data_IF_175024306632
#
_entry.id   IF_175024306632
#
_cell.length_a   1.000
_cell.length_b   1.000
_cell.length_c   1.000
_cell.angle_alpha   90.00
_cell.angle_beta   90.00
_cell.angle_gamma   90.00
#
_symmetry.space_group_name_H-M   'P 1'
#
loop_
_entity.id
_entity.type
_entity.pdbx_description
1 polymer ?
#
# COMPACT_ATOMS: atom_id res chain seq x y z
N UNK A 1 -1.42 -26.87 -6.10
CA UNK A 1 -1.88 -26.27 -7.42
C UNK A 1 -0.65 -24.97 -7.68
N UNK A 2 -0.29 -25.14 -9.25
CA UNK A 2 1.10 -23.65 -9.77
C UNK A 2 -0.29 -23.39 -10.58
N UNK A 3 0.13 -22.09 -10.27
CA UNK A 3 -0.91 -20.80 -11.51
C UNK A 3 -1.96 -21.14 -12.00
N UNK A 4 -3.18 -22.02 -11.44
CA UNK A 4 -3.74 -22.48 -11.65
C UNK A 4 -4.85 -21.91 -12.57
N UNK A 5 -5.32 -20.57 -12.73
CA UNK A 5 -5.92 -19.61 -12.93
C UNK A 5 -5.25 -18.69 -13.99
N UNK A 6 -3.90 -18.75 -14.13
CA UNK A 6 -3.60 -17.99 -15.34
C UNK A 6 -3.80 -17.43 -16.77
N UNK A 7 -4.45 -18.47 -16.91
CA UNK A 7 -4.56 -18.48 -18.41
C UNK A 7 -6.22 -17.87 -18.57
N UNK A 8 -6.77 -17.86 -17.47
CA UNK A 8 -8.45 -17.59 -17.83
C UNK A 8 -9.13 -15.80 -18.07
N UNK A 9 -9.74 -15.93 -18.53
CA UNK A 9 -10.19 -14.63 -18.65
C UNK A 9 -10.62 -14.01 -16.80
N UNK A 10 -11.02 -12.65 -16.73
CA UNK A 10 -11.37 -12.22 -15.77
C UNK A 10 -12.81 -12.67 -14.75
N UNK A 11 -13.91 -12.77 -15.70
CA UNK A 11 -15.01 -13.66 -14.88
C UNK A 11 -14.45 -14.86 -14.45
N UNK A 12 -14.38 -15.65 -15.62
CA UNK A 12 -14.25 -17.54 -15.10
C UNK A 12 -13.16 -17.43 -14.14
N UNK A 13 -12.54 -16.61 -13.74
CA UNK A 13 -11.13 -16.56 -12.80
C UNK A 13 -11.98 -16.15 -11.76
N UNK A 14 -12.80 -14.92 -11.50
CA UNK A 14 -13.37 -14.61 -10.57
C UNK A 14 -14.27 -16.18 -9.73
N UNK A 15 -14.86 -16.29 -11.06
CA UNK A 15 -16.21 -18.01 -10.72
C UNK A 15 -14.94 -18.68 -10.26
N UNK A 16 -14.23 -19.26 -10.79
CA UNK A 16 -12.89 -19.88 -10.04
C UNK A 16 -12.23 -19.82 -8.85
N UNK A 17 -12.09 -19.12 -8.88
CA UNK A 17 -11.65 -18.37 -7.29
C UNK A 17 -12.39 -18.83 -6.00
N UNK A 18 -13.66 -18.32 -6.55
CA UNK A 18 -14.51 -18.09 -5.52
C UNK A 18 -15.01 -19.91 -5.04
N UNK A 19 -14.90 -20.69 -6.52
CA UNK A 19 -15.65 -22.22 -6.28
C UNK A 19 -14.28 -22.54 -5.23
N UNK A 20 -12.96 -22.81 -5.68
CA UNK A 20 -11.63 -23.37 -4.76
C UNK A 20 -12.06 -23.03 -3.24
N UNK A 21 -12.17 -22.00 -2.88
CA UNK A 21 -12.60 -21.59 -1.97
C UNK A 21 -13.46 -21.85 -1.08
N UNK A 22 -14.56 -22.27 -1.75
CA UNK A 22 -15.95 -22.73 -1.40
C UNK A 22 -15.53 -24.31 -0.89
N UNK A 23 -15.12 -25.14 -1.90
CA UNK A 23 -14.45 -26.48 -1.82
C UNK A 23 -13.00 -26.75 -0.73
N UNK A 24 -12.23 -25.50 -0.83
CA UNK A 24 -11.33 -25.87 0.21
C UNK A 24 -11.50 -25.81 1.81
N UNK A 25 -13.02 -24.59 2.41
CA UNK A 25 -13.70 -24.59 3.36
C UNK A 25 -14.41 -25.84 3.50
N UNK A 26 -14.72 -26.36 2.65
CA UNK A 26 -15.86 -27.38 2.96
C UNK A 26 -15.41 -28.92 2.81
N UNK A 27 -14.34 -29.14 2.62
CA UNK A 27 -13.55 -30.33 2.35
C UNK A 27 -12.30 -30.03 3.94
N UNK A 28 -11.63 -29.18 3.92
CA UNK A 28 -10.63 -28.57 4.83
C UNK A 28 -9.61 -29.39 4.22
N UNK A 29 -9.18 -29.45 3.35
CA UNK A 29 -7.70 -30.47 2.57
C UNK A 29 -6.86 -29.09 2.52
N UNK A 30 -5.83 -29.35 3.50
CA UNK A 30 -4.36 -28.75 3.59
C UNK A 30 -3.95 -28.08 1.83
N UNK A 31 -3.75 -26.79 1.37
CA UNK A 31 -4.15 -26.82 -0.10
C UNK A 31 -2.58 -25.86 -0.29
N UNK A 32 -1.49 -25.78 -0.92
CA UNK A 32 -0.71 -25.36 -1.62
C UNK A 32 -0.57 -24.44 -2.60
N UNK A 33 -0.78 -23.02 -3.06
CA UNK A 33 -1.18 -22.66 -3.92
C UNK A 33 -0.04 -21.82 -4.21
N UNK A 34 -0.02 -21.67 -5.88
CA UNK A 34 1.64 -21.06 -5.72
C UNK A 34 0.71 -19.97 -7.36
N UNK A 35 1.14 -18.77 -6.44
CA UNK A 35 0.65 -17.58 -7.93
C UNK A 35 1.12 -16.42 -8.25
N UNK A 36 1.63 -15.82 -8.95
CA UNK A 36 2.02 -14.91 -9.02
C UNK A 36 0.81 -13.51 -8.77
N UNK A 37 -0.59 -13.96 -8.82
CA UNK A 37 -1.24 -12.78 -9.03
C UNK A 37 -1.67 -12.51 -7.76
N UNK A 38 -1.69 -10.78 -7.03
CA UNK A 38 -1.57 -10.81 -5.45
C UNK A 38 -3.06 -10.97 -5.29
N UNK A 39 -4.32 -10.22 -6.16
CA UNK A 39 -5.55 -10.57 -5.77
C UNK A 39 -6.30 -12.14 -5.28
N UNK A 40 -5.74 -13.05 -6.03
CA UNK A 40 -5.32 -14.07 -5.59
C UNK A 40 -4.94 -14.96 -4.44
N UNK A 41 -3.91 -14.34 -4.11
CA UNK A 41 -2.96 -14.49 -3.30
C UNK A 41 -4.11 -14.00 -1.87
N UNK A 42 -4.34 -13.36 -1.98
CA UNK A 42 -5.08 -12.23 -0.85
C UNK A 42 -6.56 -12.73 -0.69
N UNK A 43 -6.93 -13.30 -1.63
CA UNK A 43 -8.61 -13.65 -1.92
C UNK A 43 -8.50 -15.10 -1.25
N UNK A 44 -7.49 -15.63 -1.73
CA UNK A 44 -7.73 -17.63 -1.44
C UNK A 44 -6.86 -17.78 -0.03
N UNK A 45 -6.41 -17.40 0.46
CA UNK A 45 -5.15 -17.94 1.14
C UNK A 45 -5.62 -17.82 2.58
N UNK A 46 -5.42 -18.34 3.67
CA UNK A 46 -5.26 -18.25 4.93
C UNK A 46 -3.96 -17.90 5.49
N UNK A 47 -2.74 -17.66 4.92
CA UNK A 47 -1.61 -17.27 5.09
C UNK A 47 -0.92 -17.39 3.59
N UNK A 48 -0.13 -16.46 3.39
CA UNK A 48 0.85 -16.21 2.18
C UNK A 48 1.89 -15.92 2.11
N UNK A 49 2.98 -17.03 1.91
CA UNK A 49 4.44 -16.50 2.01
C UNK A 49 4.96 -15.86 0.78
N UNK A 50 5.74 -14.61 1.06
CA UNK A 50 5.91 -14.01 -0.59
C UNK A 50 7.70 -14.38 -0.57
N UNK A 51 7.83 -14.92 -1.99
CA UNK A 51 9.32 -15.45 -2.01
C UNK A 51 9.56 -14.24 -3.21
N UNK A 52 11.19 -14.48 -2.78
CA UNK A 52 12.38 -13.10 -3.30
C UNK A 52 13.55 -14.03 -3.27
N UNK A 53 13.94 -13.96 -4.59
CA UNK A 53 15.47 -14.84 -4.62
C UNK A 53 15.60 -16.11 -4.12
N UNK A 54 14.68 -16.71 -4.39
CA UNK A 54 14.68 -18.57 -3.22
C UNK A 54 14.26 -18.35 -2.24
N UNK A 55 14.38 -17.42 -1.45
CA UNK A 55 13.62 -17.19 -0.20
C UNK A 55 12.18 -16.46 0.61
N UNK A 56 11.78 -16.90 1.69
CA UNK A 56 10.77 -16.86 2.23
C UNK A 56 10.89 -15.14 2.48
N UNK A 57 10.71 -14.31 2.02
CA UNK A 57 10.90 -12.81 2.71
C UNK A 57 9.80 -11.98 3.83
N UNK A 58 8.88 -12.78 3.92
CA UNK A 58 7.45 -12.40 4.63
C UNK A 58 6.41 -13.41 4.53
N UNK A 59 6.12 -13.78 5.91
CA UNK A 59 4.70 -14.52 6.05
C UNK A 59 4.02 -14.27 6.81
N UNK A 60 2.52 -14.26 6.53
CA UNK A 60 1.45 -13.71 7.81
C UNK A 60 0.05 -13.88 7.11
N UNK A 61 -1.05 -13.57 7.58
CA UNK A 61 -2.15 -13.56 6.60
C UNK A 61 -2.28 -12.61 5.93
N UNK A 62 -3.30 -12.64 4.99
CA UNK A 62 -3.20 -11.52 3.78
C UNK A 62 -3.60 -9.78 4.15
N UNK A 63 -4.08 -10.39 5.35
CA UNK A 63 -4.58 -8.90 5.75
C UNK A 63 -2.90 -8.08 7.04
N UNK A 64 -2.42 -9.27 7.42
CA UNK A 64 -1.33 -8.60 8.10
C UNK A 64 -0.21 -7.65 7.40
N UNK A 65 -0.33 -8.86 6.36
CA UNK A 65 1.25 -8.28 5.26
C UNK A 65 0.63 -7.46 4.76
N UNK A 66 -0.73 -6.82 3.86
CA UNK A 66 -1.09 -5.89 2.97
C UNK A 66 -1.19 -4.23 4.08
N UNK A 67 -1.75 -4.77 5.57
CA UNK A 67 -1.93 -3.67 6.18
C UNK A 67 -0.22 -3.26 7.05
N UNK A 68 0.36 -4.00 7.56
CA UNK A 68 1.44 -4.20 8.42
C UNK A 68 2.85 -4.96 7.32
N UNK A 69 2.96 -4.60 6.24
CA UNK A 69 4.26 -5.12 6.10
C UNK A 69 5.38 -4.87 6.30
N UNK A 70 6.14 -6.21 6.35
CA UNK A 70 8.00 -6.19 6.82
C UNK A 70 8.36 -4.84 6.47
N UNK A 71 8.63 -4.44 5.16
CA UNK A 71 9.63 -4.39 4.36
C UNK A 71 8.98 -3.62 3.52
N UNK A 72 9.69 -2.91 2.31
CA UNK A 72 9.45 -2.24 1.41
C UNK A 72 8.81 -2.96 0.42
N UNK A 73 9.75 -3.97 -0.41
CA UNK A 73 9.67 -4.96 -0.86
C UNK A 73 7.80 -5.45 -0.95
N UNK A 74 8.29 -5.92 0.14
CA UNK A 74 6.66 -6.55 0.22
C UNK A 74 5.51 -5.49 0.31
N UNK A 75 5.71 -4.56 0.85
CA UNK A 75 4.60 -3.38 0.83
C UNK A 75 4.58 -3.26 -1.16
N UNK A 76 4.80 -3.18 -1.60
CA UNK A 76 5.52 -2.68 -3.25
C UNK A 76 4.73 -4.21 -4.16
N UNK A 77 5.13 -5.07 -3.59
CA UNK A 77 4.80 -6.41 -4.23
C UNK A 77 3.53 -7.07 -3.74
N UNK A 78 2.53 -6.38 -2.73
CA UNK A 78 1.33 -7.11 -2.59
C UNK A 78 0.26 -5.60 -3.10
N UNK A 79 0.66 -4.36 -3.21
CA UNK A 79 -0.50 -3.69 -3.90
C UNK A 79 0.37 -2.54 -4.42
N UNK A 80 -0.34 -1.36 -4.98
CA UNK A 80 0.27 0.00 -5.12
C UNK A 80 0.67 0.61 -3.33
N UNK A 81 1.49 1.31 -3.81
CA UNK A 81 2.11 1.81 -2.15
C UNK A 81 3.12 3.31 -2.71
N UNK A 82 2.79 4.18 -2.14
CA UNK A 82 3.82 5.34 -1.85
C UNK A 82 4.61 5.10 -1.07
N UNK A 83 5.78 5.27 -1.24
CA UNK A 83 6.56 5.04 -1.20
C UNK A 83 7.71 6.51 -0.47
N UNK A 84 7.86 6.94 0.22
CA UNK A 84 8.51 8.35 1.31
C UNK A 84 9.51 8.08 1.44
N UNK A 85 10.66 8.29 0.89
CA UNK A 85 11.94 8.58 1.68
C UNK A 85 12.46 9.17 3.10
N UNK A 86 12.89 8.56 3.74
CA UNK A 86 13.18 9.67 5.21
C UNK A 86 14.59 9.71 5.38
N UNK A 87 14.91 11.08 5.96
CA UNK A 87 16.25 11.26 5.56
C UNK A 87 16.70 11.34 7.52
N UNK A 88 15.47 11.08 8.00
CA UNK A 88 15.97 11.02 9.59
C UNK A 88 14.89 10.38 10.39
N UNK A 89 14.32 9.77 11.35
CA UNK A 89 13.28 10.12 12.42
C UNK A 89 13.67 8.97 13.35
N UNK A 90 12.67 9.64 14.67
CA UNK A 90 12.34 9.37 15.65
C UNK A 90 11.57 8.41 16.40
N UNK A 91 11.50 7.65 17.43
CA UNK A 91 10.62 6.91 17.91
C UNK A 91 10.05 7.88 19.26
N UNK A 92 8.65 8.32 19.26
CA UNK A 92 7.97 8.85 20.37
C UNK A 92 7.50 8.03 21.37
N UNK A 93 7.96 6.82 21.52
CA UNK A 93 7.67 5.97 22.91
C UNK A 93 5.98 5.47 22.77
N UNK A 94 5.02 5.61 22.08
CA UNK A 94 3.96 5.44 21.99
C UNK A 94 3.55 4.65 20.45
N UNK A 95 4.48 3.89 20.03
CA UNK A 95 4.43 3.05 19.03
C UNK A 95 4.56 3.61 17.50
N UNK A 96 4.50 5.03 17.13
CA UNK A 96 4.68 5.85 16.67
C UNK A 96 6.14 7.09 16.46
N UNK A 97 6.57 7.23 15.49
CA UNK A 97 7.56 8.04 15.16
C UNK A 97 7.43 9.29 14.19
N UNK A 98 8.39 10.66 14.54
CA UNK A 98 8.14 11.28 13.47
C UNK A 98 9.67 10.90 12.76
N UNK A 99 9.06 11.40 10.99
CA UNK A 99 9.83 11.14 9.91
C UNK A 99 10.19 12.32 9.19
N UNK A 100 11.55 12.83 8.69
CA UNK A 100 11.66 13.49 8.60
C UNK A 100 11.60 13.55 6.82
N UNK A 101 10.88 13.69 5.82
CA UNK A 101 10.77 13.39 4.88
C UNK A 101 11.54 14.18 3.63
N UNK A 102 11.85 13.72 2.36
CA UNK A 102 13.22 14.36 1.73
C UNK A 102 12.60 15.57 1.20
N UNK A 103 11.19 16.05 0.99
CA UNK A 103 10.72 17.13 1.10
C UNK A 103 10.81 18.44 2.12
N UNK A 104 11.47 18.20 3.41
CA UNK A 104 11.64 18.47 4.83
C UNK A 104 10.52 18.74 5.32
N UNK A 105 9.36 17.81 5.83
CA UNK A 105 8.08 17.79 6.21
C UNK A 105 8.18 16.66 7.06
N UNK A 106 8.19 16.93 8.26
CA UNK A 106 7.80 15.80 9.35
C UNK A 106 6.79 15.26 9.72
N UNK A 107 6.60 14.06 9.42
CA UNK A 107 5.36 13.18 9.13
C UNK A 107 5.39 12.26 10.25
N UNK A 108 3.91 11.87 10.88
CA UNK A 108 4.01 11.01 11.79
C UNK A 108 3.68 9.66 10.99
N UNK A 109 4.13 8.62 11.65
CA UNK A 109 3.62 7.16 10.79
C UNK A 109 3.76 6.23 12.08
N UNK A 110 3.45 5.51 12.13
CA UNK A 110 3.49 4.19 12.73
C UNK A 110 5.14 3.25 12.89
N UNK A 111 4.98 2.61 13.66
CA UNK A 111 6.39 1.55 13.92
C UNK A 111 5.99 0.53 14.55
N UNK A 112 4.92 -0.47 13.73
CA UNK A 112 4.57 -1.65 13.85
C UNK A 112 5.44 -3.05 14.40
N UNK A 113 6.89 -2.54 13.55
CA UNK A 113 7.90 -3.93 13.66
C UNK A 113 9.20 -3.29 14.89
N UNK A 114 8.80 -2.38 15.28
CA UNK A 114 9.66 -1.49 16.64
C UNK A 114 10.85 -1.48 15.72
N UNK A 115 11.44 -0.94 14.50
CA UNK A 115 12.88 -0.56 13.55
C UNK A 115 12.84 0.46 14.92
N UNK A 116 14.56 0.31 14.79
CA UNK A 116 15.22 1.27 15.88
C UNK A 116 16.15 2.62 15.13
N UNK A 117 16.13 3.37 15.84
CA UNK A 117 17.14 4.53 15.44
C UNK A 117 18.10 4.08 14.58
N UNK A 118 18.24 4.37 13.80
CA UNK A 118 19.47 4.53 12.44
C UNK A 118 19.48 3.00 11.65
N UNK A 119 18.19 2.25 11.88
CA UNK A 119 17.91 1.58 11.13
C UNK A 119 17.06 2.58 9.44
N UNK A 120 18.19 1.51 8.21
CA UNK A 120 17.22 2.19 6.98
C UNK A 120 15.88 1.71 6.52
N UNK A 121 15.21 3.01 6.74
CA UNK A 121 13.64 2.74 6.56
C UNK A 121 12.97 4.07 5.52
N UNK A 122 11.88 3.75 5.46
CA UNK A 122 10.62 3.89 4.53
C UNK A 122 9.68 4.27 5.43
N UNK A 123 8.75 5.05 5.09
CA UNK A 123 7.20 5.61 5.05
C UNK A 123 6.82 5.01 3.65
N UNK A 124 5.84 3.86 4.47
CA UNK A 124 4.56 3.75 3.06
C UNK A 124 3.26 3.95 3.71
N UNK A 125 2.53 4.52 2.53
CA UNK A 125 1.35 4.79 2.12
C UNK A 125 0.56 4.18 0.92
N UNK A 126 -0.59 3.97 1.49
CA UNK A 126 -1.40 3.53 0.79
C UNK A 126 -2.23 4.21 0.25
N UNK A 127 -2.63 4.30 -1.32
CA UNK A 127 -3.24 5.48 -2.65
C UNK A 127 -4.54 5.10 -1.87
N UNK A 128 -4.79 4.40 -1.57
CA UNK A 128 -6.83 4.30 -1.01
C UNK A 128 -7.09 5.01 0.24
N UNK A 129 -5.60 5.04 1.12
CA UNK A 129 -5.46 5.85 2.66
C UNK A 129 -5.50 7.50 2.50
N UNK A 130 -5.00 7.98 0.74
CA UNK A 130 -5.23 9.38 0.85
C UNK A 130 -6.29 9.76 0.45
N UNK A 131 -6.62 10.89 0.49
CA UNK A 131 -7.32 12.41 -0.14
C UNK A 131 -6.71 13.16 0.26
N UNK A 132 -7.96 14.49 -0.93
CA UNK A 132 -7.24 15.91 -1.63
C UNK A 132 -7.56 16.56 -0.93
N UNK A 133 -7.31 17.95 -0.45
CA UNK A 133 -7.78 18.75 0.20
C UNK A 133 -6.95 20.30 -0.94
N UNK A 134 -7.97 20.96 -1.09
CA UNK A 134 -7.98 22.41 -1.38
C UNK A 134 -6.84 23.01 -0.18
N UNK A 135 -6.72 22.91 0.99
CA UNK A 135 -6.14 23.56 2.18
C UNK A 135 -5.29 22.42 2.95
N UNK A 136 -4.26 22.97 3.01
CA UNK A 136 -3.29 22.23 4.20
C UNK A 136 -4.02 21.42 5.62
N UNK A 137 -4.16 20.28 5.74
CA UNK A 137 -4.47 19.29 7.09
C UNK A 137 -3.66 19.66 7.89
N UNK A 138 -3.94 19.39 9.11
CA UNK A 138 -3.09 19.39 10.30
C UNK A 138 -1.27 19.17 9.55
N UNK A 139 -0.71 19.57 10.60
CA UNK A 139 0.79 19.62 10.76
C UNK A 139 0.97 17.89 10.54
N UNK A 140 2.15 17.81 9.74
CA UNK A 140 2.24 15.98 8.91
C UNK A 140 1.60 15.38 8.47
N UNK A 141 0.41 15.23 8.20
CA UNK A 141 -0.87 14.87 8.05
C UNK A 141 -1.25 15.38 6.28
N UNK A 142 -0.52 16.09 5.68
CA UNK A 142 -0.71 15.91 4.29
C UNK A 142 0.73 16.80 3.94
N UNK A 143 0.60 17.32 2.56
CA UNK A 143 1.87 17.15 1.45
C UNK A 143 1.33 18.18 0.42
N UNK A 144 2.13 19.02 0.34
CA UNK A 144 1.28 20.17 -1.30
C UNK A 144 2.29 19.00 -2.08
N UNK A 145 0.95 18.64 -3.40
CA UNK A 145 0.66 18.08 -4.32
C UNK A 145 0.18 19.14 -5.71
N UNK A 146 1.16 18.19 -6.60
CA UNK A 146 0.27 18.82 -8.03
C UNK A 146 -0.10 17.78 -8.95
N UNK A 147 -1.64 17.70 -9.38
CA UNK A 147 -1.99 16.30 -10.14
C UNK A 147 -1.44 16.53 -11.34
N UNK A 148 -1.06 15.74 -11.52
CA UNK A 148 -0.53 15.24 -13.80
C UNK A 148 -1.45 14.45 -14.00
N UNK A 149 -1.80 13.57 -13.83
CA UNK A 149 -2.90 12.95 -14.34
C UNK A 149 -4.10 12.43 -13.28
N UNK A 150 -5.39 11.53 -14.35
CA UNK A 150 -6.33 11.32 -13.88
C UNK A 150 -6.82 9.90 -14.52
N UNK A 151 -6.61 9.13 -14.09
CA UNK A 151 -7.58 8.21 -15.19
C UNK A 151 -8.61 7.28 -13.91
N UNK A 152 -9.62 7.47 -15.07
CA UNK A 152 -11.15 6.59 -14.51
C UNK A 152 -11.40 5.36 -14.75
N UNK A 153 -11.45 4.84 -14.02
CA UNK A 153 -11.39 3.05 -13.44
C UNK A 153 -13.02 2.44 -13.18
N UNK A 154 -14.09 3.53 -13.94
CA UNK A 154 -15.31 3.22 -13.10
C UNK A 154 -15.33 3.36 -11.25
N UNK A 155 -15.37 2.21 -10.63
CA UNK A 155 -15.83 2.41 -9.11
C UNK A 155 -14.80 3.30 -8.75
N UNK A 156 -13.31 3.55 -9.22
CA UNK A 156 -12.53 4.19 -8.55
C UNK A 156 -11.64 5.28 -9.28
N UNK A 157 -11.43 6.12 -9.21
CA UNK A 157 -10.21 6.80 -9.92
C UNK A 157 -8.84 6.78 -9.11
N UNK A 158 -8.00 6.89 -10.34
CA UNK A 158 -6.24 6.84 -10.12
C UNK A 158 -6.42 7.99 -10.49
N UNK A 159 -5.25 8.68 -9.43
CA UNK A 159 -4.66 9.82 -9.38
C UNK A 159 -3.46 10.08 -9.40
N UNK A 160 -2.11 10.50 -10.35
CA UNK A 160 -0.91 10.70 -10.59
C UNK A 160 -0.84 11.82 -10.19
N UNK A 161 0.22 12.13 -8.97
CA UNK A 161 1.01 13.63 -8.34
C UNK A 161 1.90 13.21 -7.77
N UNK A 162 2.53 14.50 -8.04
CA UNK A 162 3.75 15.07 -8.32
C UNK A 162 4.09 16.18 -6.89
N UNK A 163 5.25 15.97 -5.68
CA UNK A 163 5.82 17.01 -5.07
C UNK A 163 6.49 17.33 -5.70
N UNK A 164 6.87 18.44 -4.92
CA UNK A 164 7.97 19.66 -5.34
C UNK A 164 9.07 19.51 -5.61
N UNK A 165 9.88 18.23 -5.12
CA UNK A 165 10.96 17.60 -5.48
C UNK A 165 10.86 16.50 -6.35
N UNK A 166 9.90 16.28 -6.87
CA UNK A 166 9.91 15.89 -8.44
C UNK A 166 8.94 14.16 -8.22
N UNK A 167 9.23 14.33 -6.42
CA UNK A 167 8.93 12.36 -6.31
C UNK A 167 7.53 12.45 -6.99
N UNK A 168 7.33 11.15 -7.53
CA UNK A 168 5.59 10.82 -7.75
C UNK A 168 4.76 10.06 -6.03
N UNK A 169 3.58 10.38 -6.25
CA UNK A 169 2.68 9.67 -5.20
C UNK A 169 1.75 9.29 -6.52
N UNK A 170 0.74 8.43 -5.54
CA UNK A 170 -0.68 8.05 -6.17
C UNK A 170 -1.72 8.08 -5.34
N UNK A 171 -3.09 8.30 -5.53
CA UNK A 171 -4.42 8.48 -4.88
C UNK A 171 -5.21 7.82 -5.01
N UNK A 172 -6.01 6.67 -4.64
CA UNK A 172 -7.46 6.00 -5.31
C UNK A 172 -8.34 6.49 -4.64
N UNK A 173 -8.99 7.27 -5.30
CA UNK A 173 -10.40 8.02 -4.85
C UNK A 173 -11.61 7.18 -5.30
N UNK A 174 -12.73 6.87 -4.85
CA UNK A 174 -13.89 6.41 -5.26
C UNK A 174 -14.40 7.37 -6.93
N UNK A 175 -14.93 6.55 -7.83
CA UNK A 175 -14.87 7.07 -9.26
C UNK A 175 -16.45 7.74 -9.15
N UNK A 176 -17.29 8.47 -8.06
CA UNK A 176 -18.25 9.06 -7.66
C UNK A 176 -17.65 10.43 -7.22
N UNK A 177 -16.92 10.94 -7.09
CA UNK A 177 -15.99 12.02 -6.61
C UNK A 177 -15.63 12.36 -7.63
N UNK A 178 -16.14 14.47 -7.70
CA UNK A 178 -16.15 15.52 -8.56
C UNK A 178 -14.02 15.36 -8.52
N UNK A 179 -14.04 15.32 -10.31
CA UNK A 179 -12.61 15.12 -9.99
C UNK A 179 -12.33 16.93 -9.65
N UNK A 180 -11.06 16.58 -9.38
CA UNK A 180 -10.13 18.24 -8.71
C UNK A 180 -10.02 18.94 -10.62
N UNK A 181 -10.10 20.42 -9.86
CA UNK A 181 -9.57 21.13 -10.74
C UNK A 181 -7.71 21.03 -11.13
N UNK A 182 -7.96 21.00 -12.57
CA UNK A 182 -6.58 21.07 -13.29
C UNK A 182 -5.89 22.33 -12.78
N UNK A 183 -4.78 22.30 -12.32
CA UNK A 183 -3.81 23.19 -12.02
C UNK A 183 -3.97 23.95 -10.58
N UNK A 184 -4.92 23.42 -10.16
CA UNK A 184 -5.06 23.92 -8.56
C UNK A 184 -4.24 23.55 -7.77
N UNK A 185 -3.95 24.18 -6.56
CA UNK A 185 -2.93 24.14 -5.49
C UNK A 185 -3.91 22.66 -4.16
N UNK A 186 -2.97 21.48 -4.51
CA UNK A 186 -3.67 20.41 -3.95
C UNK A 186 -2.85 20.00 -2.72
N UNK A 187 -3.77 19.36 -1.95
CA UNK A 187 -2.68 18.28 -0.72
C UNK A 187 -3.20 17.18 -0.90
N UNK A 188 -2.09 16.26 -0.55
CA UNK A 188 -2.77 15.24 -0.25
C UNK A 188 -2.06 14.87 1.12
N UNK A 189 -3.81 14.39 1.34
CA UNK A 189 -3.55 14.00 2.95
C UNK A 189 -4.07 12.96 3.36
N UNK A 190 -3.59 12.43 4.76
CA UNK A 190 -3.92 11.23 5.04
C UNK A 190 -4.48 11.29 6.74
N UNK A 191 -4.97 9.93 6.71
CA UNK A 191 -5.14 9.81 9.03
C UNK A 191 -4.03 9.82 9.22
N UNK A 192 -3.82 10.56 10.09
CA UNK A 192 -2.48 10.70 11.01
C UNK A 192 -1.54 9.06 11.03
N UNK A 193 -1.75 8.40 11.23
CA UNK A 193 -1.74 7.03 11.78
C UNK A 193 -1.76 6.10 10.22
N UNK A 194 -1.77 6.58 8.95
CA UNK A 194 -2.13 5.59 7.23
C UNK A 194 -0.50 5.27 7.28
N UNK A 195 0.61 6.59 7.34
CA UNK A 195 1.49 5.78 7.14
C UNK A 195 2.34 5.26 7.88
N UNK A 196 2.90 3.88 7.59
CA UNK A 196 3.92 3.00 8.08
C UNK A 196 5.54 3.31 7.98
N UNK A 197 6.45 3.12 8.88
CA UNK A 197 7.84 3.15 8.90
C UNK A 197 8.19 1.65 8.99
N UNK A 198 8.61 1.29 7.74
CA UNK A 198 9.28 -0.10 7.28
C UNK A 198 10.82 -0.13 7.30
N UNK A 199 11.22 -1.65 7.01
CA UNK A 199 12.57 -1.03 6.47
C UNK A 199 12.67 -0.96 4.88
N UNK A 200 13.46 -0.40 4.24
CA UNK A 200 13.90 -0.18 3.04
C UNK A 200 15.21 -1.48 2.69
N UNK A 201 14.27 -2.75 2.68
CA UNK A 201 15.28 -3.54 2.42
C UNK A 201 14.68 -3.49 0.36
#
# INVERSE_FOLDING_TARGET
>A
MDEPLGALDKNLRLELQAEIHHLQRRTGVPTLYVTHDQEEALYLSHRIALCNLGRIVALGTPEALYREPPNRWAAQFLGDANVLPVSAWRDLGDGTVAADSSGGAVLRARNPHGLRNGSRAVLILRPEDCRLYEQPQAAGASLPVRLEHRHFLGARQRLELRLADGQALQASLSGSLPAPAADSPLHLGWSELAPLLVEDL
#
